data_IF_118107257251
#
_entry.id   IF_118107257251
#
_cell.length_a   1.000
_cell.length_b   1.000
_cell.length_c   1.000
_cell.angle_alpha   90.00
_cell.angle_beta   90.00
_cell.angle_gamma   90.00
#
_symmetry.space_group_name_H-M   'P 1'
#
loop_
_entity.id
_entity.type
_entity.pdbx_description
1 polymer ?
#
# COMPACT_ATOMS: atom_id res chain seq x y z
N UNK A 1 18.14 -38.02 24.23
CA UNK A 1 16.80 -37.05 24.73
C UNK A 1 16.95 -35.68 24.89
N UNK A 2 16.26 -35.35 23.25
CA UNK A 2 16.39 -33.73 24.11
C UNK A 2 14.90 -33.60 22.93
N UNK A 3 13.70 -33.70 23.78
CA UNK A 3 12.08 -33.51 23.62
C UNK A 3 12.30 -32.09 23.30
N UNK A 4 11.72 -31.63 21.85
CA UNK A 4 11.63 -30.64 20.86
C UNK A 4 10.30 -30.27 20.45
N UNK A 5 8.80 -30.58 21.81
CA UNK A 5 7.64 -30.54 21.14
C UNK A 5 7.77 -29.06 20.86
N UNK A 6 6.93 -28.41 19.86
CA UNK A 6 6.78 -27.26 19.10
C UNK A 6 5.54 -27.54 18.90
N UNK A 7 4.23 -27.85 19.42
CA UNK A 7 3.15 -27.80 19.28
C UNK A 7 2.11 -26.43 18.67
N UNK A 8 2.75 -25.43 18.88
CA UNK A 8 1.92 -24.00 18.69
C UNK A 8 2.41 -23.29 17.12
N UNK A 9 2.81 -23.13 16.14
CA UNK A 9 2.66 -23.17 15.15
C UNK A 9 1.23 -22.99 14.17
N UNK A 10 0.81 -24.27 14.02
CA UNK A 10 -0.28 -24.06 13.74
C UNK A 10 -1.69 -23.37 13.99
N UNK A 11 -1.83 -22.64 15.14
CA UNK A 11 -3.04 -21.76 15.70
C UNK A 11 -2.93 -20.51 15.27
N UNK A 12 -1.75 -19.57 14.97
CA UNK A 12 -0.94 -18.57 14.43
C UNK A 12 -1.28 -18.61 12.83
N UNK A 13 -1.24 -19.66 12.44
CA UNK A 13 -0.94 -19.61 10.81
C UNK A 13 -2.50 -19.17 10.52
N UNK A 14 -3.21 -20.00 11.07
CA UNK A 14 -4.65 -19.93 10.26
C UNK A 14 -5.34 -19.04 11.21
N UNK A 15 -4.82 -18.17 12.48
CA UNK A 15 -5.45 -16.82 12.12
C UNK A 15 -4.89 -15.96 11.37
N UNK A 16 -3.94 -16.04 10.26
CA UNK A 16 -3.44 -15.07 9.50
C UNK A 16 -4.47 -14.43 8.03
N UNK A 17 -5.36 -15.85 7.53
CA UNK A 17 -6.04 -15.87 6.87
C UNK A 17 -7.26 -15.36 7.18
N UNK A 18 -7.81 -15.22 8.50
CA UNK A 18 -9.03 -14.68 8.97
C UNK A 18 -9.40 -13.21 8.53
N UNK A 19 -10.18 -13.01 7.80
CA UNK A 19 -10.97 -11.87 7.17
C UNK A 19 -11.04 -10.84 8.48
N UNK A 20 -10.39 -9.53 8.48
CA UNK A 20 -10.55 -8.40 9.11
C UNK A 20 -10.98 -7.14 8.30
N UNK A 21 -11.66 -6.27 9.23
CA UNK A 21 -12.65 -5.40 9.08
C UNK A 21 -11.52 -3.97 8.91
N UNK A 22 -11.56 -2.90 8.28
CA UNK A 22 -11.13 -2.05 8.51
C UNK A 22 -11.59 -0.83 8.20
N UNK A 23 -11.87 0.61 8.67
CA UNK A 23 -12.36 1.74 8.32
C UNK A 23 -11.47 2.65 8.27
N UNK A 24 -11.22 3.34 6.66
CA UNK A 24 -10.32 4.23 6.89
C UNK A 24 -10.91 5.32 5.94
N UNK A 25 -11.28 6.39 7.29
CA UNK A 25 -11.69 7.62 6.63
C UNK A 25 -13.43 7.72 6.15
N UNK A 26 -13.82 6.52 6.81
CA UNK A 26 -15.33 6.35 6.70
C UNK A 26 -15.30 5.04 5.53
N UNK A 27 -14.43 4.69 4.68
CA UNK A 27 -14.75 3.77 3.55
C UNK A 27 -14.40 2.40 4.33
N UNK A 28 -14.76 1.40 4.49
CA UNK A 28 -14.76 0.19 4.60
C UNK A 28 -14.38 -0.51 4.09
N UNK A 29 -12.90 -1.72 4.45
CA UNK A 29 -12.20 -2.46 3.52
C UNK A 29 -12.29 -3.85 4.28
N UNK A 30 -12.34 -4.65 3.94
CA UNK A 30 -11.95 -5.93 3.93
C UNK A 30 -10.66 -7.01 3.96
N UNK A 31 -9.87 -7.46 4.54
CA UNK A 31 -8.64 -8.13 4.27
C UNK A 31 -8.00 -9.14 5.08
N UNK A 32 -7.18 -9.93 4.67
CA UNK A 32 -6.82 -10.59 5.69
C UNK A 32 -5.66 -9.92 6.88
N UNK A 33 -4.90 -10.72 7.65
CA UNK A 33 -3.75 -10.43 8.68
C UNK A 33 -2.49 -10.37 7.76
N UNK A 34 -2.54 -11.26 7.13
CA UNK A 34 -1.72 -12.22 6.13
C UNK A 34 -1.38 -10.70 5.19
N UNK A 35 -2.35 -10.24 4.75
CA UNK A 35 -2.13 -8.73 3.53
C UNK A 35 -1.22 -7.96 4.29
N UNK A 36 -1.84 -7.32 5.60
CA UNK A 36 -1.87 -6.13 5.81
C UNK A 36 0.02 -6.34 6.94
N UNK A 37 0.41 -7.49 7.07
CA UNK A 37 1.65 -7.86 7.82
C UNK A 37 2.25 -8.27 6.79
N UNK A 38 2.43 -8.27 5.20
CA UNK A 38 3.18 -8.43 4.44
C UNK A 38 4.83 -7.59 4.45
N UNK A 39 4.01 -6.43 4.93
CA UNK A 39 5.58 -5.76 5.23
C UNK A 39 5.25 -5.14 6.71
N UNK A 40 6.47 -6.30 7.76
CA UNK A 40 6.09 -5.94 9.41
C UNK A 40 7.33 -4.87 9.73
N UNK A 41 7.59 -4.36 8.49
CA UNK A 41 8.40 -2.91 8.69
C UNK A 41 7.68 -1.64 8.45
N UNK A 42 6.37 -1.88 8.39
CA UNK A 42 5.35 -1.06 8.06
C UNK A 42 4.51 -0.47 9.24
N UNK A 43 4.34 0.43 9.25
CA UNK A 43 2.76 1.08 10.13
C UNK A 43 2.17 -0.05 10.60
N UNK A 44 1.32 -0.42 9.36
CA UNK A 44 0.09 -1.35 9.19
C UNK A 44 0.71 -3.04 9.73
N UNK A 45 1.86 -2.85 9.56
CA UNK A 45 2.66 -4.39 10.43
C UNK A 45 2.59 -4.29 11.83
N UNK A 46 3.00 -3.09 12.24
CA UNK A 46 2.92 -3.05 13.59
C UNK A 46 1.30 -3.01 14.48
N UNK A 47 0.85 -2.05 13.86
CA UNK A 47 -0.67 -2.27 14.16
C UNK A 47 -1.51 -3.46 14.49
N UNK A 48 -1.16 -4.29 13.49
CA UNK A 48 -1.69 -5.81 13.52
C UNK A 48 -0.68 -6.86 14.27
N UNK A 49 0.30 -6.38 15.04
CA UNK A 49 1.73 -7.12 15.64
C UNK A 49 1.05 -6.79 16.87
N UNK A 50 0.36 -5.94 16.75
CA UNK A 50 -0.11 -5.78 18.48
C UNK A 50 1.25 -4.53 18.97
N UNK A 51 2.01 -3.94 18.34
CA UNK A 51 3.02 -2.81 18.99
C UNK A 51 2.34 -1.66 19.06
N UNK A 52 1.36 -1.51 18.15
CA UNK A 52 0.83 -0.26 18.04
C UNK A 52 -0.61 -0.43 18.50
N UNK A 53 -1.33 0.44 19.69
CA UNK A 53 -2.91 0.76 19.77
C UNK A 53 -3.39 1.05 18.42
N UNK A 54 -4.32 0.34 18.66
CA UNK A 54 -5.52 0.96 17.31
C UNK A 54 -6.88 1.61 17.72
N UNK A 55 -7.24 2.09 17.25
CA UNK A 55 -9.12 2.63 17.65
C UNK A 55 -9.71 1.87 16.61
N UNK A 56 -11.03 1.75 17.38
CA UNK A 56 -11.85 0.82 16.84
C UNK A 56 -13.24 1.60 16.51
N UNK A 57 -13.90 2.10 15.31
CA UNK A 57 -15.45 2.32 15.12
C UNK A 57 -16.12 1.47 16.24
N UNK A 58 -17.43 2.09 15.91
CA UNK A 58 -18.84 1.69 16.76
C UNK A 58 -19.07 0.36 16.51
N UNK A 59 -18.80 0.20 15.13
CA UNK A 59 -18.79 -1.28 14.58
C UNK A 59 -17.57 -2.46 15.12
N UNK A 60 -16.95 -2.36 15.52
CA UNK A 60 -16.12 -3.10 16.22
C UNK A 60 -14.52 -3.18 14.60
N UNK A 61 -14.60 -2.33 13.85
CA UNK A 61 -13.93 -1.88 12.62
C UNK A 61 -12.50 -1.21 13.25
N UNK A 62 -10.86 -1.53 12.87
CA UNK A 62 -9.92 -1.10 13.51
C UNK A 62 -10.32 0.55 12.45
N UNK A 63 -10.19 1.72 13.50
CA UNK A 63 -10.41 2.94 12.42
C UNK A 63 -9.22 3.45 12.35
N UNK A 64 -9.18 3.86 11.13
CA UNK A 64 -7.75 4.66 10.67
C UNK A 64 -8.01 6.04 9.50
N UNK A 65 -7.44 7.22 10.84
CA UNK A 65 -7.95 8.64 9.95
C UNK A 65 -7.62 9.34 8.65
N UNK A 66 -7.45 8.70 7.62
CA UNK A 66 -6.64 8.81 6.55
C UNK A 66 -7.58 8.45 4.94
N UNK A 67 -6.94 8.67 4.25
CA UNK A 67 -7.97 9.15 2.63
C UNK A 67 -8.02 7.62 2.37
N UNK A 68 -9.55 7.04 2.20
CA UNK A 68 -9.90 5.72 2.43
C UNK A 68 -9.97 5.50 0.85
N UNK A 69 -10.12 6.29 0.28
CA UNK A 69 -10.02 6.33 -1.66
C UNK A 69 -8.30 5.69 -2.23
N UNK A 70 -7.66 6.34 -1.71
CA UNK A 70 -6.45 6.07 -1.68
C UNK A 70 -5.72 5.49 -1.17
N UNK A 71 -6.42 4.84 -0.15
CA UNK A 71 -6.13 3.50 0.39
C UNK A 71 -6.01 1.96 -0.25
N UNK A 72 -7.24 2.35 -1.11
CA UNK A 72 -7.35 1.16 -3.01
C UNK A 72 -6.29 0.47 -2.73
N UNK A 73 -4.89 1.65 -2.99
CA UNK A 73 -4.00 1.52 -4.28
C UNK A 73 -2.99 0.88 -3.44
N UNK A 74 -2.78 1.48 -1.88
CA UNK A 74 -2.29 0.69 -1.07
C UNK A 74 -2.09 -0.99 -0.52
N UNK A 75 -3.53 -0.81 -0.37
CA UNK A 75 -3.92 -2.41 -0.16
C UNK A 75 -4.04 -3.35 -1.06
N UNK A 76 -3.86 -2.56 -2.40
CA UNK A 76 -3.85 -3.49 -3.75
C UNK A 76 -2.23 -4.08 -4.15
N UNK A 77 -1.31 -2.76 -3.42
CA UNK A 77 0.16 -3.12 -3.62
C UNK A 77 0.66 -3.86 -2.81
N UNK A 78 0.44 -4.14 -1.27
CA UNK A 78 0.28 -5.19 -0.28
C UNK A 78 -0.62 -6.65 -0.65
N UNK A 79 -1.51 -6.56 -1.70
CA UNK A 79 -2.06 -7.81 -2.00
C UNK A 79 -0.93 -8.45 -2.89
N UNK A 80 -0.61 -7.93 -4.21
CA UNK A 80 0.06 -8.30 -5.60
C UNK A 80 1.36 -8.26 -5.34
N UNK A 81 2.10 -6.66 -4.52
CA UNK A 81 3.08 -6.65 -4.54
C UNK A 81 3.60 -5.98 -5.74
N UNK A 82 2.56 -5.36 -6.69
CA UNK A 82 2.98 -4.37 -7.53
C UNK A 82 2.08 -3.26 -7.29
N UNK A 83 2.88 -2.05 -8.04
CA UNK A 83 2.30 -0.87 -8.51
C UNK A 83 1.23 -0.79 -9.43
N UNK A 84 -0.05 -0.98 -9.18
CA UNK A 84 -1.00 -1.15 -10.33
C UNK A 84 -1.89 0.25 -10.27
N UNK A 85 -1.58 1.01 -11.34
CA UNK A 85 -2.36 2.42 -11.38
C UNK A 85 -3.34 2.48 -12.76
N UNK A 86 -4.72 2.90 -12.24
CA UNK A 86 -5.08 3.59 -13.57
C UNK A 86 -4.27 4.42 -14.57
N UNK A 87 -4.12 4.12 -16.27
CA UNK A 87 -3.80 5.41 -17.36
C UNK A 87 -4.67 6.59 -16.58
N UNK A 88 -3.47 7.83 -16.23
CA UNK A 88 -3.51 8.90 -16.39
C UNK A 88 -3.84 9.27 -14.86
N UNK A 89 -3.27 8.39 -13.86
CA UNK A 89 -3.25 8.74 -12.14
C UNK A 89 -2.84 9.93 -12.22
N UNK A 90 -3.72 10.72 -11.64
CA UNK A 90 -3.52 12.33 -11.16
C UNK A 90 -3.46 12.35 -9.64
N UNK A 91 -3.49 11.43 -8.72
CA UNK A 91 -3.20 11.37 -7.51
C UNK A 91 -2.19 10.72 -7.05
N UNK A 92 -1.29 10.34 -8.21
CA UNK A 92 0.27 10.01 -7.59
C UNK A 92 0.73 10.67 -6.17
N UNK A 93 0.83 12.16 -6.18
CA UNK A 93 1.17 12.95 -5.35
C UNK A 93 0.86 12.57 -3.98
N UNK A 94 -0.99 12.49 -4.16
CA UNK A 94 -1.43 12.17 -2.80
C UNK A 94 -1.33 10.53 -1.71
N UNK A 95 -1.51 9.61 -3.12
CA UNK A 95 -0.31 7.93 -2.77
C UNK A 95 0.59 8.02 -2.27
N UNK A 96 2.09 8.98 -2.91
CA UNK A 96 2.97 9.08 -2.03
C UNK A 96 2.70 9.24 -0.29
N UNK A 97 2.19 10.48 -0.36
CA UNK A 97 1.60 10.73 1.47
C UNK A 97 1.20 9.71 2.13
N UNK A 98 0.44 8.66 1.74
CA UNK A 98 -0.44 7.86 2.01
C UNK A 98 0.52 6.67 2.41
N UNK A 99 1.31 6.24 1.67
CA UNK A 99 2.46 5.62 1.38
C UNK A 99 3.26 6.01 2.93
N UNK A 100 3.66 6.96 2.56
CA UNK A 100 4.68 7.53 4.02
C UNK A 100 4.02 7.63 4.87
N UNK A 101 2.88 8.06 4.98
CA UNK A 101 1.85 7.83 6.37
C UNK A 101 2.38 6.72 7.03
N UNK A 102 2.10 5.57 6.01
CA UNK A 102 2.01 3.84 6.10
C UNK A 102 3.20 3.23 6.48
N UNK A 103 4.22 4.23 5.98
CA UNK A 103 5.79 3.88 6.15
C UNK A 103 6.09 2.69 5.67
N UNK A 104 5.59 2.24 3.69
CA UNK A 104 5.35 1.16 3.15
C UNK A 104 6.84 1.67 2.48
N UNK A 105 8.00 1.37 2.97
CA UNK A 105 9.08 2.01 1.98
C UNK A 105 9.52 1.13 0.59
N UNK A 106 9.07 -0.25 0.66
CA UNK A 106 9.21 -0.80 -1.02
C UNK A 106 7.93 -0.05 -2.04
N UNK A 107 6.85 0.41 -1.56
CA UNK A 107 5.65 0.75 -2.22
C UNK A 107 6.71 2.99 -2.74
N UNK A 108 7.33 3.05 -1.48
CA UNK A 108 7.50 4.12 -1.75
C UNK A 108 8.86 4.25 -3.42
N UNK A 109 10.14 3.41 -3.43
CA UNK A 109 10.50 2.97 -3.97
C UNK A 109 10.10 2.88 -5.76
N UNK A 110 9.08 2.00 -5.27
CA UNK A 110 8.25 2.00 -7.15
C UNK A 110 7.73 3.31 -7.08
N UNK A 111 7.10 4.17 -6.30
CA UNK A 111 6.25 5.17 -6.69
C UNK A 111 7.36 6.54 -7.33
N UNK A 112 8.66 6.33 -6.61
CA UNK A 112 9.81 7.08 -7.50
C UNK A 112 10.23 6.36 -8.57
N UNK A 113 10.77 5.31 -8.58
CA UNK A 113 10.58 4.77 -9.85
C UNK A 113 9.47 5.16 -10.99
N UNK A 114 8.04 5.09 -10.56
CA UNK A 114 7.11 5.76 -11.29
C UNK A 114 7.80 6.59 -11.83
N UNK A 115 7.63 7.99 -11.07
CA UNK A 115 8.02 9.61 -11.47
C UNK A 115 9.01 9.58 -12.23
N UNK A 116 10.75 9.03 -11.83
CA UNK A 116 11.12 8.96 -13.11
C UNK A 116 11.70 8.58 -14.08
N UNK A 117 10.73 7.42 -14.50
CA UNK A 117 10.30 6.66 -15.78
C UNK A 117 9.19 7.59 -16.62
N UNK A 118 8.40 8.24 -16.00
CA UNK A 118 7.62 9.10 -16.61
C UNK A 118 8.50 10.46 -17.40
N UNK A 119 8.66 10.48 -18.92
CA UNK A 119 9.69 11.52 -19.46
C UNK A 119 9.37 12.44 -18.71
N UNK A 120 10.28 13.17 -18.60
CA UNK A 120 10.68 14.84 -18.05
C UNK A 120 9.89 16.05 -19.10
N UNK A 121 9.04 15.23 -20.23
CA UNK A 121 8.49 16.38 -21.27
C UNK A 121 7.87 16.84 -21.06
N UNK A 122 6.56 16.52 -19.79
CA UNK A 122 5.29 17.43 -19.66
C UNK A 122 5.52 17.96 -18.53
N UNK A 123 6.72 18.69 -17.88
CA UNK A 123 6.71 19.75 -16.60
C UNK A 123 6.67 20.92 -17.45
N UNK A 124 5.97 21.54 -17.70
CA UNK A 124 6.56 22.51 -18.36
C UNK A 124 7.53 23.93 -17.71
N UNK A 125 8.19 23.76 -19.37
CA UNK A 125 9.38 24.83 -19.18
C UNK A 125 9.81 25.02 -20.62
N UNK A 126 9.95 26.07 -21.31
CA UNK A 126 10.30 26.35 -22.50
C UNK A 126 11.33 26.05 -23.25
N UNK A 127 11.33 24.84 -24.17
CA UNK A 127 12.19 24.47 -25.70
C UNK A 127 13.95 24.19 -25.49
N UNK A 128 13.83 22.91 -25.61
CA UNK A 128 15.21 22.79 -25.94
C UNK A 128 15.71 20.66 -25.48
N UNK A 129 15.10 19.84 -25.42
CA UNK A 129 16.08 18.55 -25.70
C UNK A 129 14.65 17.31 -26.69
N UNK A 130 15.22 17.61 -27.96
CA UNK A 130 14.64 15.78 -28.73
C UNK A 130 15.52 15.00 -27.89
N UNK A 131 14.22 13.87 -27.11
CA UNK A 131 14.61 12.57 -27.28
C UNK A 131 13.64 11.71 -27.90
N UNK A 132 14.40 11.28 -28.85
CA UNK A 132 13.51 9.71 -29.32
C UNK A 132 13.54 8.83 -28.42
N UNK A 133 12.22 8.68 -27.68
CA UNK A 133 11.95 7.78 -27.05
C UNK A 133 10.47 7.29 -27.87
N UNK A 134 10.53 5.42 -27.89
CA UNK A 134 9.79 4.81 -28.61
C UNK A 134 8.25 4.88 -27.87
N UNK A 135 7.44 5.45 -29.08
CA UNK A 135 6.04 5.69 -28.88
C UNK A 135 5.15 4.73 -28.78
N UNK A 136 4.92 4.32 -27.54
CA UNK A 136 3.88 3.63 -26.55
C UNK A 136 2.86 4.27 -25.83
N UNK A 137 3.08 5.71 -26.31
CA UNK A 137 2.19 6.33 -25.74
C UNK A 137 0.80 6.91 -25.82
N UNK A 138 0.03 6.34 -24.54
CA UNK A 138 -1.51 6.22 -24.40
C UNK A 138 -1.20 7.73 -23.89
N UNK A 139 -2.02 8.61 -24.94
CA UNK A 139 -2.13 10.25 -24.66
C UNK A 139 -3.40 10.03 -24.23
N UNK A 140 -3.30 10.36 -22.63
CA UNK A 140 -4.98 10.96 -22.19
C UNK A 140 -5.74 12.23 -22.75
N UNK A 141 -6.46 11.65 -23.31
CA UNK A 141 -6.79 13.20 -24.36
C UNK A 141 -8.27 13.80 -22.69
#
# INVERSE_FOLDING_TARGET
MLDLNSSDDSSKRNSLKDPVSLNVGGEIYTTTLDTLTRCRDSMLGAMFTGQIPTLRDNCGNIFIDRDGKVFRYILNYLRSGSLDLPDCFSELTLLRREADFFQIRPLLEEIHRYETSVPLGLRGGPLGAILIVKVDSKVCV
#
